data_IF_783758086403
#
_entry.id   IF_783758086403
#
_cell.length_a   1.000
_cell.length_b   1.000
_cell.length_c   1.000
_cell.angle_alpha   90.00
_cell.angle_beta   90.00
_cell.angle_gamma   90.00
#
_symmetry.space_group_name_H-M   'P 1'
#
loop_
_entity.id
_entity.type
_entity.pdbx_description
1 polymer ?
#
# COMPACT_ATOMS: atom_id res chain seq x y z
N UNK A 1 -2.99 25.88 -20.99
CA UNK A 1 -2.00 25.81 -20.18
C UNK A 1 -2.46 24.84 -19.07
N UNK A 2 -2.00 23.37 -19.42
CA UNK A 2 -2.58 22.24 -18.76
C UNK A 2 -1.43 21.90 -17.24
N UNK A 3 -1.66 22.56 -16.34
CA UNK A 3 -0.85 22.14 -14.76
C UNK A 3 -1.44 22.85 -13.62
N UNK A 4 -2.04 21.94 -13.67
CA UNK A 4 -3.29 22.19 -12.23
C UNK A 4 -3.61 20.58 -11.79
N UNK A 5 -3.59 19.99 -12.72
CA UNK A 5 -4.41 18.49 -12.23
C UNK A 5 -3.24 17.77 -11.09
N UNK A 6 -2.46 17.31 -11.18
CA UNK A 6 -1.29 16.90 -10.81
C UNK A 6 -1.01 17.20 -9.63
N UNK A 7 -1.21 17.91 -9.00
CA UNK A 7 -0.82 19.05 -7.66
C UNK A 7 -1.60 18.16 -6.53
N UNK A 8 -3.63 17.37 -6.78
CA UNK A 8 -4.69 17.22 -6.16
C UNK A 8 -4.31 15.86 -6.14
N UNK A 9 -3.67 15.15 -6.84
CA UNK A 9 -3.77 13.82 -6.85
C UNK A 9 -2.89 13.43 -5.89
N UNK A 10 -3.68 12.23 -4.58
CA UNK A 10 -2.75 11.71 -3.54
C UNK A 10 -2.82 9.90 -3.85
N UNK A 11 -1.88 9.32 -3.02
CA UNK A 11 -1.60 7.89 -3.37
C UNK A 11 -1.94 7.25 -1.95
N UNK A 12 -2.84 5.98 -2.16
CA UNK A 12 -2.64 5.26 -0.82
C UNK A 12 -2.52 4.02 -1.46
N UNK A 13 -2.24 2.77 -0.28
CA UNK A 13 -1.75 1.35 -0.98
C UNK A 13 -2.43 0.80 -0.08
N UNK A 14 -2.98 -0.69 -0.27
CA UNK A 14 -3.82 -1.68 0.28
C UNK A 14 -3.26 -2.93 0.12
N UNK A 15 -2.84 -3.68 1.32
CA UNK A 15 -2.13 -4.60 1.44
C UNK A 15 -3.19 -5.84 1.90
N UNK A 16 -3.25 -6.86 0.79
CA UNK A 16 -3.76 -8.42 1.39
C UNK A 16 -2.39 -9.19 0.66
N UNK A 17 -2.37 -10.16 2.69
CA UNK A 17 -1.66 -11.55 2.27
C UNK A 17 -2.67 -12.43 2.59
N UNK A 18 -1.75 -13.12 1.72
CA UNK A 18 -2.56 -14.44 1.48
C UNK A 18 -2.40 -15.43 2.53
N UNK A 19 -3.61 -15.67 3.20
CA UNK A 19 -4.10 -16.82 4.52
C UNK A 19 -3.41 -16.13 5.88
N UNK A 20 -3.64 -14.53 6.03
CA UNK A 20 -3.23 -13.57 6.74
C UNK A 20 -3.97 -12.22 6.84
N UNK A 21 -4.95 -12.26 7.94
CA UNK A 21 -5.78 -11.20 8.18
C UNK A 21 -4.94 -10.08 8.69
N UNK A 22 -4.96 -9.25 8.51
CA UNK A 22 -4.21 -7.80 9.10
C UNK A 22 -5.22 -6.67 9.55
N UNK A 23 -4.43 -6.26 10.52
CA UNK A 23 -5.06 -5.04 11.01
C UNK A 23 -5.48 -3.68 9.97
N UNK A 24 -6.47 -3.37 10.04
CA UNK A 24 -6.50 -1.86 9.40
C UNK A 24 -5.13 -0.35 9.45
N UNK A 25 -4.50 -1.04 10.66
CA UNK A 25 -3.61 0.20 10.52
C UNK A 25 -2.07 -0.25 10.04
N UNK A 26 -2.03 -1.52 9.73
CA UNK A 26 -1.01 -1.98 8.39
C UNK A 26 -1.09 -2.06 7.34
N UNK A 27 -2.89 -2.78 7.31
CA UNK A 27 -3.53 -3.04 5.56
C UNK A 27 -3.31 -1.62 5.23
N UNK A 28 -3.14 -0.29 5.14
CA UNK A 28 -3.86 0.90 4.76
C UNK A 28 -2.66 1.74 4.90
N UNK A 29 -1.60 2.21 3.71
CA UNK A 29 -0.64 3.57 4.48
C UNK A 29 -1.66 4.69 4.63
N UNK A 30 -1.03 5.76 4.65
CA UNK A 30 -1.21 7.48 4.60
C UNK A 30 -1.26 7.67 3.14
N UNK A 31 -1.53 8.91 2.70
CA UNK A 31 -1.85 9.59 1.36
C UNK A 31 -0.26 9.99 1.06
N UNK A 32 0.14 9.64 -0.15
CA UNK A 32 1.15 10.15 -0.25
C UNK A 32 1.51 11.09 -2.20
N UNK A 33 2.43 11.86 -2.47
CA UNK A 33 2.15 12.55 -3.48
C UNK A 33 2.67 11.13 -4.99
N UNK A 34 3.34 10.22 -4.21
CA UNK A 34 4.01 9.41 -5.55
C UNK A 34 3.22 8.12 -5.04
N UNK A 35 3.52 7.01 -6.40
CA UNK A 35 2.71 5.17 -6.10
C UNK A 35 3.73 4.91 -5.23
N UNK A 36 4.96 5.02 -5.59
CA UNK A 36 6.12 4.87 -4.97
C UNK A 36 6.34 4.75 -3.45
N UNK A 37 5.90 5.81 -3.00
CA UNK A 37 6.44 6.08 -1.88
C UNK A 37 4.43 5.47 -0.61
N UNK A 38 3.66 5.05 -1.24
CA UNK A 38 2.87 4.52 -0.74
C UNK A 38 3.00 2.61 -0.94
N UNK A 39 3.83 2.27 -2.04
CA UNK A 39 4.15 0.99 -1.91
C UNK A 39 5.39 0.94 -0.78
N UNK A 40 6.41 1.64 -0.76
CA UNK A 40 7.31 1.59 -0.14
C UNK A 40 6.29 1.79 1.43
N UNK A 41 5.60 2.58 2.34
CA UNK A 41 5.05 2.20 2.93
C UNK A 41 4.31 1.08 3.76
N UNK A 42 3.53 0.57 2.14
CA UNK A 42 3.09 -0.74 2.50
C UNK A 42 4.15 -1.96 2.84
N UNK A 43 4.65 -1.76 1.92
CA UNK A 43 5.83 -2.95 2.35
C UNK A 43 6.48 -2.98 3.90
N UNK A 44 6.68 -1.97 4.12
CA UNK A 44 7.42 -1.87 5.54
C UNK A 44 6.53 -1.89 6.87
N UNK A 45 5.24 -1.76 6.62
CA UNK A 45 4.43 -1.74 7.36
C UNK A 45 4.45 -3.07 7.85
N UNK A 46 3.54 -4.11 7.07
CA UNK A 46 4.31 -5.58 6.63
C UNK A 46 4.80 -6.01 7.52
N UNK A 47 6.33 -5.91 6.76
CA UNK A 47 7.76 -6.20 7.47
C UNK A 47 7.71 -6.33 8.74
N UNK A 48 7.69 -4.86 9.41
CA UNK A 48 7.76 -4.70 10.51
C UNK A 48 6.56 -5.35 11.61
N UNK A 49 5.08 -5.17 11.16
CA UNK A 49 3.88 -6.64 11.70
C UNK A 49 4.82 -7.87 11.72
N UNK A 50 5.33 -8.08 10.55
CA UNK A 50 5.78 -10.14 10.72
C UNK A 50 6.47 -9.94 11.48
N UNK A 51 7.67 -9.14 11.56
CA UNK A 51 8.83 -9.47 12.16
C UNK A 51 8.43 -8.93 14.16
N UNK A 52 7.49 -7.66 14.59
CA UNK A 52 6.93 -7.59 15.70
C UNK A 52 6.00 -8.50 16.22
N UNK A 53 5.23 -9.72 15.58
CA UNK A 53 4.79 -10.91 15.60
C UNK A 53 5.30 -12.15 15.83
N UNK A 54 6.79 -12.19 15.26
CA UNK A 54 7.43 -12.80 15.04
C UNK A 54 7.13 -14.18 14.51
N UNK A 55 6.39 -13.50 13.32
CA UNK A 55 6.34 -14.64 11.86
C UNK A 55 7.55 -14.79 10.91
N UNK A 56 7.85 -15.71 11.16
CA UNK A 56 8.90 -15.76 10.23
C UNK A 56 8.14 -16.56 8.94
N UNK A 57 8.46 -16.46 7.95
CA UNK A 57 8.57 -16.77 6.43
C UNK A 57 8.59 -16.19 5.16
N UNK A 58 8.27 -16.39 4.16
CA UNK A 58 7.79 -15.80 2.69
C UNK A 58 6.14 -15.68 2.67
N UNK A 59 5.34 -14.52 2.45
CA UNK A 59 4.55 -14.41 2.01
C UNK A 59 4.00 -13.57 0.64
N UNK A 60 2.94 -14.11 0.33
CA UNK A 60 2.51 -13.38 -1.16
C UNK A 60 1.93 -12.73 -0.99
N UNK A 61 2.19 -11.70 -1.22
CA UNK A 61 1.18 -10.01 -0.86
C UNK A 61 0.58 -9.74 -2.63
N UNK A 62 -0.12 -9.05 -2.60
CA UNK A 62 -1.35 -8.09 -3.33
C UNK A 62 -1.24 -6.71 -2.79
N UNK A 63 -0.68 -5.74 -3.75
CA UNK A 63 -0.75 -4.38 -2.78
C UNK A 63 -1.52 -3.56 -3.94
N UNK A 64 -2.77 -2.78 -3.66
CA UNK A 64 -3.29 -2.66 -4.36
C UNK A 64 -3.03 -0.91 -4.45
N UNK A 65 -2.54 -0.09 -5.57
CA UNK A 65 -2.42 1.49 -5.08
C UNK A 65 -3.54 2.23 -5.90
N UNK A 66 -3.93 3.04 -5.10
CA UNK A 66 -5.16 3.40 -5.06
C UNK A 66 -4.95 5.39 -5.23
N UNK A 67 -5.66 5.93 -6.06
CA UNK A 67 -5.45 7.69 -6.01
C UNK A 67 -6.74 8.09 -5.60
N UNK A 68 -7.03 9.50 -5.18
CA UNK A 68 -7.50 9.96 -4.34
C UNK A 68 -7.71 11.12 -5.17
N UNK A 69 -8.41 11.69 -5.97
CA UNK A 69 -8.76 12.80 -6.81
C UNK A 69 -10.33 13.57 -5.81
N UNK A 70 -9.83 14.70 -4.88
CA UNK A 70 -11.55 15.05 -4.27
C UNK A 70 -12.29 14.37 -4.03
N UNK A 71 -13.02 13.55 -4.69
CA UNK A 71 -14.35 12.82 -4.25
C UNK A 71 -14.24 11.82 -4.87
N UNK A 72 -13.31 11.23 -5.93
CA UNK A 72 -13.41 10.01 -6.16
C UNK A 72 -12.28 9.44 -5.62
N UNK A 73 -12.07 7.91 -5.81
CA UNK A 73 -11.01 6.78 -4.98
C UNK A 73 -11.32 6.00 -6.40
N UNK A 74 -10.02 5.72 -7.11
CA UNK A 74 -9.97 4.66 -8.52
C UNK A 74 -8.48 3.92 -7.92
N UNK A 75 -8.76 2.68 -8.30
CA UNK A 75 -7.79 1.73 -8.28
C UNK A 75 -6.66 2.21 -9.54
N UNK A 76 -5.40 2.45 -9.66
CA UNK A 76 -4.47 2.85 -9.77
C UNK A 76 -3.40 1.33 -10.45
N UNK A 77 -3.15 0.60 -9.47
CA UNK A 77 -2.08 -0.37 -10.00
C UNK A 77 -2.71 -1.19 -8.61
N UNK A 78 -2.33 -3.04 -9.34
CA UNK A 78 -2.05 -4.11 -8.30
C UNK A 78 -0.66 -4.66 -8.72
N UNK A 79 0.24 -4.42 -7.77
CA UNK A 79 1.48 -5.05 -7.74
C UNK A 79 1.46 -6.92 -6.89
N UNK A 80 2.08 -7.73 -7.41
CA UNK A 80 1.84 -8.74 -6.97
C UNK A 80 3.36 -8.98 -5.68
N UNK A 81 3.83 -8.90 -4.67
CA UNK A 81 5.21 -8.79 -4.01
C UNK A 81 5.38 -10.63 -3.83
N UNK A 82 6.44 -10.63 -3.18
CA UNK A 82 6.41 -11.80 -1.91
C UNK A 82 7.65 -10.61 -0.87
N UNK A 83 6.72 -10.94 0.49
CA UNK A 83 7.52 -10.21 1.14
C UNK A 83 8.10 -11.31 2.28
N UNK A 84 9.62 -11.48 2.49
CA UNK A 84 10.20 -12.12 3.87
C UNK A 84 10.29 -10.93 4.69
N UNK A 85 9.69 -11.96 5.64
CA UNK A 85 10.04 -11.68 7.07
C UNK A 85 11.33 -11.87 7.67
#
# INVERSE_FOLDING_TARGET
MEIEEEENKRFFAVVKVENLELPEYIEKTRLHSHISSAVDEAIDNIRMYLKNQGIAGKFVTNIQVFAKEETVIRLVETIKAKIKA
#
